data_IF_691637103325
#
_entry.id   IF_691637103325
#
_cell.length_a   1.000
_cell.length_b   1.000
_cell.length_c   1.000
_cell.angle_alpha   90.00
_cell.angle_beta   90.00
_cell.angle_gamma   90.00
#
_symmetry.space_group_name_H-M   'P 1'
#
loop_
_entity.id
_entity.type
_entity.pdbx_description
1 polymer ?
#
# COMPACT_ATOMS: atom_id res chain seq x y z
N UNK A 1 25.59 63.90 -16.53
CA UNK A 1 24.79 63.29 -15.53
C UNK A 1 23.57 62.91 -15.70
N UNK A 2 22.75 61.82 -15.73
CA UNK A 2 21.48 61.10 -14.94
C UNK A 2 21.05 61.66 -14.11
N UNK A 3 20.03 62.09 -13.94
CA UNK A 3 19.60 62.52 -12.82
C UNK A 3 18.40 60.68 -12.56
N UNK A 4 18.53 60.40 -11.43
CA UNK A 4 18.36 59.40 -11.09
C UNK A 4 16.72 59.66 -10.18
N UNK A 5 15.40 59.53 -10.62
CA UNK A 5 14.11 60.42 -10.49
C UNK A 5 13.88 59.55 -9.17
N UNK A 6 13.99 60.55 -8.37
CA UNK A 6 13.26 59.73 -7.16
C UNK A 6 12.32 58.53 -7.55
N UNK A 7 12.24 57.30 -6.15
CA UNK A 7 11.86 56.29 -6.34
C UNK A 7 10.15 56.15 -6.30
N UNK A 8 9.57 55.62 -6.83
CA UNK A 8 8.32 55.35 -6.70
C UNK A 8 8.26 55.12 -5.02
N UNK A 9 6.94 55.77 -4.91
CA UNK A 9 6.62 55.03 -3.03
C UNK A 9 6.00 53.39 -3.13
N UNK A 10 6.52 53.28 -2.08
CA UNK A 10 5.78 51.77 -1.96
C UNK A 10 4.60 51.35 -1.48
N UNK A 11 4.07 50.77 -2.50
CA UNK A 11 2.76 50.07 -3.04
C UNK A 11 2.51 48.78 -2.36
N UNK A 12 1.36 49.00 -1.09
CA UNK A 12 0.54 47.62 -0.34
C UNK A 12 -0.32 47.04 -1.68
N UNK A 13 0.00 45.29 -1.99
CA UNK A 13 -0.03 44.56 -2.87
C UNK A 13 -1.66 44.09 -1.96
N UNK A 14 -2.41 44.05 -2.52
CA UNK A 14 -3.90 42.95 -2.14
C UNK A 14 -3.53 41.80 -1.32
N UNK A 15 -2.59 40.94 -1.33
CA UNK A 15 -2.58 40.50 -0.72
C UNK A 15 -1.45 40.51 0.99
N UNK A 16 -1.05 41.98 1.18
CA UNK A 16 -0.62 42.68 2.18
C UNK A 16 1.03 42.56 1.78
N UNK A 17 1.51 42.32 0.67
CA UNK A 17 3.15 42.77 0.56
C UNK A 17 3.04 43.56 0.04
N UNK A 18 4.02 44.47 0.99
CA UNK A 18 4.60 45.77 0.08
C UNK A 18 5.85 45.56 -1.35
N UNK A 19 5.47 46.27 -2.13
CA UNK A 19 5.90 46.25 -3.19
C UNK A 19 6.97 47.86 -3.49
N UNK A 20 8.28 47.22 -3.19
CA UNK A 20 9.68 48.60 -2.62
C UNK A 20 10.06 49.15 -4.12
N UNK A 21 10.00 48.27 -5.41
CA UNK A 21 10.92 48.95 -6.79
C UNK A 21 9.78 48.55 -7.99
N UNK A 22 8.05 47.89 -8.10
CA UNK A 22 7.71 48.04 -8.91
C UNK A 22 7.59 46.63 -9.54
N UNK A 23 8.71 45.32 -9.25
CA UNK A 23 9.36 44.67 -9.80
C UNK A 23 8.66 43.40 -9.77
N UNK A 24 7.97 43.26 -8.54
CA UNK A 24 7.38 41.92 -7.99
C UNK A 24 6.25 41.86 -8.91
N UNK A 25 6.67 40.51 -9.46
CA UNK A 25 5.39 39.60 -10.29
C UNK A 25 4.16 39.73 -9.69
N UNK A 26 2.83 40.31 -10.15
CA UNK A 26 1.74 40.14 -9.32
C UNK A 26 1.23 38.29 -9.67
N UNK A 27 1.60 38.21 -8.78
CA UNK A 27 1.24 36.19 -8.76
C UNK A 27 -0.58 36.46 -8.85
N UNK A 28 -0.99 35.86 -9.59
CA UNK A 28 -2.27 35.48 -9.41
C UNK A 28 -2.53 34.43 -9.04
N UNK A 29 -3.33 34.19 -7.80
CA UNK A 29 -3.68 33.05 -7.36
C UNK A 29 -4.01 32.05 -8.09
N UNK A 30 -3.28 30.38 -7.99
CA UNK A 30 -3.83 29.65 -9.04
C UNK A 30 -5.10 29.77 -8.70
N UNK A 31 -6.17 29.44 -9.86
CA UNK A 31 -7.29 28.78 -9.46
C UNK A 31 -6.88 27.57 -9.78
N UNK A 32 -6.89 26.53 -9.42
CA UNK A 32 -7.14 25.05 -9.47
C UNK A 32 -8.30 24.68 -9.32
N UNK A 33 -8.22 23.93 -10.72
CA UNK A 33 -9.97 23.93 -11.22
C UNK A 33 -10.42 22.57 -10.69
N UNK A 34 -11.38 22.89 -9.98
CA UNK A 34 -12.19 22.20 -9.10
C UNK A 34 -12.71 20.79 -10.05
N UNK A 35 -11.57 19.74 -9.13
CA UNK A 35 -11.89 18.33 -10.40
C UNK A 35 -12.95 18.03 -9.46
N UNK A 36 -14.57 17.98 -10.02
CA UNK A 36 -15.80 17.62 -9.11
C UNK A 36 -15.82 16.36 -10.18
N UNK A 37 -14.71 15.51 -10.41
CA UNK A 37 -15.02 13.95 -10.86
C UNK A 37 -15.36 13.23 -9.52
N UNK A 38 -16.58 12.67 -10.49
CA UNK A 38 -17.52 11.64 -9.60
C UNK A 38 -16.87 10.48 -9.63
N UNK A 39 -15.31 10.05 -8.76
CA UNK A 39 -14.66 9.31 -9.02
C UNK A 39 -15.59 7.74 -8.75
N UNK A 40 -16.30 7.16 -9.60
CA UNK A 40 -16.93 5.80 -9.03
C UNK A 40 -16.02 4.64 -8.80
N UNK A 41 -15.55 5.35 -7.08
CA UNK A 41 -14.02 3.56 -6.73
C UNK A 41 -15.42 2.59 -6.72
N UNK A 42 -15.17 1.66 -7.05
CA UNK A 42 -15.42 0.24 -6.45
C UNK A 42 -15.23 0.41 -4.70
N UNK A 43 -16.28 -0.25 -4.36
CA UNK A 43 -16.61 0.02 -3.12
C UNK A 43 -15.83 -1.13 -2.22
N UNK A 44 -14.69 -0.72 -1.84
CA UNK A 44 -13.80 -2.42 -1.40
C UNK A 44 -14.45 -2.59 0.19
N UNK A 45 -14.75 -3.80 0.16
CA UNK A 45 -14.48 -4.09 1.42
C UNK A 45 -13.77 -3.83 2.65
N UNK A 46 -14.09 -3.57 4.08
CA UNK A 46 -13.36 -3.08 4.52
C UNK A 46 -12.77 -4.48 5.50
N UNK A 47 -11.27 -4.17 5.23
CA UNK A 47 -10.25 -5.70 5.86
C UNK A 47 -11.07 -6.23 7.01
N UNK A 48 -11.72 -5.87 8.00
CA UNK A 48 -11.99 -6.31 9.40
C UNK A 48 -13.37 -6.74 8.77
N UNK A 49 -14.06 -6.60 7.72
CA UNK A 49 -15.49 -7.63 7.30
C UNK A 49 -14.67 -8.90 6.60
N UNK A 50 -13.72 -8.77 6.07
CA UNK A 50 -12.65 -9.87 5.63
C UNK A 50 -12.56 -11.27 6.60
N UNK A 51 -11.84 -10.20 7.99
CA UNK A 51 -11.29 -11.38 8.80
C UNK A 51 -12.61 -12.04 9.53
N UNK A 52 -14.16 -10.88 9.84
CA UNK A 52 -15.06 -11.19 10.59
C UNK A 52 -16.08 -12.30 9.85
N UNK A 53 -15.33 -12.41 8.33
CA UNK A 53 -15.94 -13.50 7.40
C UNK A 53 -15.12 -15.05 7.73
N UNK A 54 -13.70 -14.60 7.83
CA UNK A 54 -13.28 -16.02 8.03
C UNK A 54 -13.45 -16.38 9.37
N UNK A 55 -13.77 -15.92 10.67
CA UNK A 55 -14.48 -16.18 11.77
C UNK A 55 -15.67 -17.40 11.69
N UNK A 56 -16.06 -16.41 10.60
CA UNK A 56 -17.74 -17.11 10.31
C UNK A 56 -17.61 -18.06 9.11
N UNK A 57 -16.52 -18.58 9.20
CA UNK A 57 -16.52 -19.66 8.16
C UNK A 57 -16.67 -19.35 6.80
N UNK A 58 -16.99 -18.14 6.46
CA UNK A 58 -17.71 -17.49 5.37
C UNK A 58 -16.12 -17.40 4.29
N UNK A 59 -15.65 -18.56 3.55
CA UNK A 59 -14.29 -18.36 3.05
C UNK A 59 -14.75 -17.83 1.46
N UNK A 60 -15.55 -17.74 0.92
CA UNK A 60 -15.90 -16.96 0.23
C UNK A 60 -16.06 -15.40 0.06
N UNK A 61 -16.56 -14.86 0.65
CA UNK A 61 -16.15 -13.30 0.90
C UNK A 61 -14.72 -12.85 1.46
N UNK A 62 -14.54 -13.64 2.19
CA UNK A 62 -12.71 -13.67 3.27
C UNK A 62 -12.16 -13.59 2.16
N UNK A 63 -12.08 -14.52 1.31
CA UNK A 63 -11.27 -14.86 0.11
C UNK A 63 -11.31 -13.18 -0.94
N UNK A 64 -12.61 -12.84 -1.02
CA UNK A 64 -12.29 -11.67 -2.43
C UNK A 64 -12.47 -10.42 -1.31
N UNK A 65 -12.50 -10.42 0.29
CA UNK A 65 -11.89 -9.35 0.69
C UNK A 65 -10.22 -9.33 0.65
N UNK A 66 -9.82 -10.73 0.83
CA UNK A 66 -8.41 -10.71 0.92
C UNK A 66 -7.74 -10.22 0.04
N UNK A 67 -8.00 -10.81 -1.33
CA UNK A 67 -8.25 -10.65 -2.85
C UNK A 67 -7.76 -9.01 -3.68
N UNK A 68 -8.95 -8.45 -2.71
CA UNK A 68 -9.14 -6.74 -3.21
C UNK A 68 -7.57 -6.00 -2.31
N UNK A 69 -7.64 -6.74 -1.30
CA UNK A 69 -6.30 -5.87 -0.28
C UNK A 69 -5.22 -6.29 -0.40
N UNK A 70 -4.67 -7.53 -0.99
CA UNK A 70 -3.77 -8.06 -1.90
C UNK A 70 -3.46 -6.99 -2.73
N UNK A 71 -4.20 -6.85 -4.17
CA UNK A 71 -3.84 -5.95 -4.98
C UNK A 71 -3.74 -4.84 -4.59
N UNK A 72 -3.93 -4.08 -3.42
CA UNK A 72 -3.96 -2.77 -3.03
C UNK A 72 -2.33 -2.64 -2.54
N UNK A 73 -1.58 -4.10 -2.33
CA UNK A 73 -0.16 -4.11 -1.99
C UNK A 73 0.00 -4.68 -0.13
N UNK A 74 -1.81 -4.62 0.38
CA UNK A 74 -1.65 -4.79 1.35
C UNK A 74 -1.19 -6.35 2.17
N UNK A 75 0.20 -6.28 2.99
CA UNK A 75 1.07 -7.31 3.56
C UNK A 75 0.04 -8.72 4.33
N UNK A 76 -0.44 -7.97 4.95
CA UNK A 76 -1.57 -9.17 6.16
C UNK A 76 -2.42 -9.69 5.14
N UNK A 77 -3.27 -8.88 3.83
CA UNK A 77 -3.98 -10.12 2.98
C UNK A 77 -3.45 -10.93 2.11
N UNK A 78 -1.97 -10.84 1.86
CA UNK A 78 -1.30 -11.58 0.73
C UNK A 78 -0.80 -12.59 1.94
N UNK A 79 -0.85 -12.64 3.35
CA UNK A 79 -0.89 -13.69 4.32
C UNK A 79 -1.86 -14.23 4.28
N UNK A 80 -3.22 -13.89 5.03
CA UNK A 80 -4.24 -14.64 4.74
C UNK A 80 -4.72 -15.25 3.40
N UNK A 81 -3.98 -14.72 2.40
CA UNK A 81 -4.45 -15.19 1.13
C UNK A 81 -3.82 -16.85 0.45
N UNK A 82 -2.39 -16.78 1.37
CA UNK A 82 -1.44 -17.56 1.46
C UNK A 82 -2.08 -18.47 2.86
N UNK A 83 -2.52 -18.54 3.12
CA UNK A 83 -3.05 -19.16 4.44
C UNK A 83 -4.17 -20.04 4.13
N UNK A 84 -4.99 -19.62 3.18
CA UNK A 84 -5.87 -19.75 2.22
C UNK A 84 -5.61 -20.71 1.28
N UNK A 85 -4.52 -20.87 0.77
CA UNK A 85 -4.46 -21.24 -0.32
C UNK A 85 -3.34 -22.76 0.36
N UNK A 86 -2.88 -22.91 1.53
CA UNK A 86 -2.43 -23.22 2.37
C UNK A 86 -3.04 -24.69 2.85
N UNK A 87 -4.59 -24.10 3.27
CA UNK A 87 -5.41 -25.02 3.81
C UNK A 87 -6.54 -25.19 2.52
N UNK A 88 -6.40 -24.98 1.53
CA UNK A 88 -7.17 -25.38 0.26
C UNK A 88 -8.80 -24.77 -0.15
N UNK A 89 -8.79 -23.81 0.71
CA UNK A 89 -10.10 -22.34 0.80
C UNK A 89 -10.04 -21.40 -0.38
N UNK A 90 -11.01 -20.86 -0.90
CA UNK A 90 -12.83 -21.18 -0.87
C UNK A 90 -12.82 -22.85 -1.44
N UNK A 91 -11.86 -23.05 -2.58
CA UNK A 91 -11.87 -24.16 -3.76
C UNK A 91 -12.07 -25.62 -3.27
N UNK A 92 -11.39 -26.13 -2.09
CA UNK A 92 -11.00 -27.12 -1.77
C UNK A 92 -9.76 -27.84 -2.19
N UNK A 93 -8.62 -26.17 -2.96
CA UNK A 93 -7.76 -27.22 -3.76
C UNK A 93 -6.45 -26.52 -3.05
N UNK A 94 -5.35 -27.07 -2.46
CA UNK A 94 -4.20 -26.83 -2.04
C UNK A 94 -3.47 -26.36 -3.45
N UNK A 95 -2.69 -24.84 -3.06
CA UNK A 95 -2.16 -24.64 -3.76
C UNK A 95 -0.49 -24.20 -3.02
N UNK A 96 -0.03 -24.86 -2.63
CA UNK A 96 1.35 -24.45 -1.43
C UNK A 96 2.40 -24.06 -2.41
N UNK A 97 2.70 -24.32 -4.15
CA UNK A 97 3.66 -23.14 -4.05
C UNK A 97 3.03 -21.83 -4.40
N UNK A 98 1.80 -21.61 -4.75
CA UNK A 98 1.68 -20.21 -4.76
C UNK A 98 1.22 -19.64 -3.01
N UNK A 99 0.93 -20.57 -2.20
CA UNK A 99 0.87 -20.01 -0.93
C UNK A 99 2.27 -19.51 -0.08
N UNK A 100 3.38 -20.20 -0.51
CA UNK A 100 5.05 -19.89 -0.29
C UNK A 100 4.94 -18.43 -0.93
N UNK A 101 4.42 -18.68 -1.82
CA UNK A 101 5.07 -17.09 -2.33
C UNK A 101 4.58 -16.39 -2.42
N UNK A 102 3.30 -16.12 -1.22
CA UNK A 102 2.85 -15.35 -1.04
C UNK A 102 2.95 -15.01 0.59
N UNK A 103 3.39 -16.22 0.93
CA UNK A 103 4.09 -15.80 2.46
C UNK A 103 5.15 -15.18 2.69
N UNK A 104 6.30 -15.64 1.10
CA UNK A 104 7.34 -14.47 1.37
C UNK A 104 7.13 -13.64 1.12
N UNK A 105 6.08 -13.21 0.01
CA UNK A 105 5.98 -11.55 -0.13
C UNK A 105 5.71 -10.90 1.10
N UNK A 106 5.02 -11.67 1.77
CA UNK A 106 4.49 -11.05 3.28
C UNK A 106 5.53 -10.97 4.69
N UNK A 107 6.42 -11.98 4.47
CA UNK A 107 7.57 -12.19 5.39
C UNK A 107 8.46 -10.28 4.45
N UNK A 108 8.53 -10.69 3.79
CA UNK A 108 9.89 -9.60 2.95
C UNK A 108 8.99 -8.11 3.80
N UNK A 109 8.04 -7.99 3.83
CA UNK A 109 6.98 -6.64 4.35
C UNK A 109 6.97 -6.86 6.09
N UNK A 110 7.97 -8.00 6.87
CA UNK A 110 8.07 -7.70 7.92
C UNK A 110 6.59 -8.56 9.45
N UNK A 111 5.72 -9.27 8.59
CA UNK A 111 5.07 -10.24 8.90
C UNK A 111 5.13 -11.14 9.67
N UNK A 112 5.47 -11.38 11.20
CA UNK A 112 6.18 -12.54 11.85
C UNK A 112 5.59 -13.94 11.06
N UNK A 113 4.10 -14.08 11.26
CA UNK A 113 3.22 -15.12 10.89
C UNK A 113 3.26 -15.60 9.39
N UNK A 114 3.72 -14.61 8.75
CA UNK A 114 4.53 -14.91 7.36
C UNK A 114 5.83 -15.10 7.11
N UNK A 115 6.33 -14.78 7.80
CA UNK A 115 8.29 -15.51 8.06
C UNK A 115 8.37 -17.17 8.47
N UNK A 116 7.30 -17.22 9.75
CA UNK A 116 7.30 -18.76 10.06
C UNK A 116 6.68 -19.18 9.06
N UNK A 117 5.45 -19.14 8.84
CA UNK A 117 4.98 -19.84 7.42
C UNK A 117 5.97 -20.10 6.33
N UNK A 118 6.29 -19.44 5.56
CA UNK A 118 7.65 -19.32 4.57
C UNK A 118 8.62 -20.22 4.83
N UNK A 119 9.47 -19.67 6.32
CA UNK A 119 10.07 -21.24 6.59
C UNK A 119 9.69 -22.34 6.54
N UNK A 120 8.82 -22.71 7.04
CA UNK A 120 8.23 -24.35 6.92
C UNK A 120 7.72 -24.42 5.92
N UNK A 121 7.65 -23.50 4.56
CA UNK A 121 7.05 -24.09 3.35
C UNK A 121 8.58 -24.03 2.23
N UNK A 122 9.50 -23.81 3.00
CA UNK A 122 10.95 -24.19 2.43
C UNK A 122 11.17 -25.52 2.13
N UNK A 123 10.70 -26.19 4.04
CA UNK A 123 11.35 -27.70 3.85
C UNK A 123 9.89 -28.44 3.57
N UNK A 124 8.89 -28.31 3.33
CA UNK A 124 7.56 -29.54 3.23
C UNK A 124 7.09 -29.35 1.83
N UNK A 125 7.02 -28.14 1.13
CA UNK A 125 6.86 -28.14 -0.22
C UNK A 125 7.20 -28.74 -1.69
N UNK A 126 6.77 -29.79 -2.06
CA UNK A 126 6.93 -29.98 -3.00
C UNK A 126 7.16 -29.41 -4.08
N UNK A 127 8.73 -29.48 -4.73
CA UNK A 127 9.20 -28.17 -6.00
C UNK A 127 9.36 -26.96 -5.52
N UNK A 128 9.32 -26.74 -4.36
CA UNK A 128 10.35 -25.63 -3.54
C UNK A 128 11.96 -25.92 -3.36
N UNK A 129 12.52 -25.73 -4.51
CA UNK A 129 14.23 -25.59 -3.73
C UNK A 129 14.67 -25.43 -2.63
N UNK A 130 14.62 -26.15 -1.59
CA UNK A 130 15.29 -25.49 -0.02
C UNK A 130 16.35 -24.55 -0.31
N UNK A 131 16.56 -23.69 0.47
CA UNK A 131 17.43 -22.42 0.63
C UNK A 131 18.08 -22.53 1.59
N UNK A 132 18.91 -23.15 2.34
CA UNK A 132 19.35 -22.73 3.70
C UNK A 132 19.85 -21.99 4.51
N UNK A 133 20.38 -20.64 3.26
CA UNK A 133 20.78 -19.10 4.19
C UNK A 133 19.35 -18.37 4.08
N UNK A 134 18.41 -18.94 3.05
CA UNK A 134 17.37 -18.11 3.26
C UNK A 134 16.29 -18.48 4.83
N UNK A 135 16.16 -19.79 4.56
CA UNK A 135 15.69 -20.45 6.14
C UNK A 135 16.95 -19.54 7.34
N UNK A 136 18.17 -19.85 7.35
CA UNK A 136 18.82 -19.56 8.51
C UNK A 136 17.88 -18.01 8.81
N UNK A 137 18.15 -16.97 7.88
CA UNK A 137 17.99 -15.94 8.12
C UNK A 137 16.39 -15.56 8.73
N UNK A 138 15.76 -16.31 8.45
CA UNK A 138 13.86 -16.30 8.71
C UNK A 138 13.94 -16.69 10.14
N UNK A 139 14.72 -17.72 10.62
CA UNK A 139 14.95 -18.31 11.90
C UNK A 139 15.01 -17.23 12.62
N UNK A 140 16.33 -16.55 12.57
CA UNK A 140 16.97 -15.86 13.82
C UNK A 140 16.55 -14.91 13.76
N UNK A 141 14.98 -14.30 12.94
CA UNK A 141 14.23 -12.93 13.45
C UNK A 141 13.22 -13.72 14.21
N UNK A 142 12.81 -14.33 13.91
CA UNK A 142 11.77 -14.94 15.25
C UNK A 142 12.36 -15.41 16.04
#
# INVERSE_FOLDING_TARGET
>A
MASVKPGSSPSLLPNGTIDFDGSKPQLQPIELPEITTNFNLPKIMPFEEGIKAHKKKDYNTAWECFQAHSELGNATAKYWMGYYLSEGYPSGVKELVRASQLFKAAADDGIPDAQLRYAFSLTNTPGIKFNKKTFSDLVNIL
#
